data_IF_353373901198
#
_entry.id   IF_353373901198
#
_cell.length_a   1.000
_cell.length_b   1.000
_cell.length_c   1.000
_cell.angle_alpha   90.00
_cell.angle_beta   90.00
_cell.angle_gamma   90.00
#
_symmetry.space_group_name_H-M   'P 1'
#
loop_
_entity.id
_entity.type
_entity.pdbx_description
1 polymer ?
#
# COMPACT_ATOMS: atom_id res chain seq x y z
N UNK A 1 1.06 -5.43 -10.86
CA UNK A 1 0.35 -5.15 -11.29
C UNK A 1 -0.15 -3.34 -11.06
N UNK A 2 -0.53 -2.37 -11.16
CA UNK A 2 -0.92 -1.17 -11.23
C UNK A 2 -2.26 -0.96 -10.33
N UNK A 3 -2.96 0.11 -9.73
CA UNK A 3 -4.02 0.21 -9.37
C UNK A 3 -5.09 0.66 -10.21
N UNK A 4 -4.39 1.02 -11.58
CA UNK A 4 -4.97 1.98 -12.60
C UNK A 4 -5.39 0.99 -13.59
N UNK A 5 -4.52 -0.16 -13.31
CA UNK A 5 -5.15 -1.55 -14.06
C UNK A 5 -6.74 -2.31 -13.81
N UNK A 6 -6.98 -2.02 -12.36
CA UNK A 6 -8.35 -2.22 -12.06
C UNK A 6 -9.95 -1.37 -13.05
N UNK A 7 -9.25 -0.33 -13.19
CA UNK A 7 -10.36 0.80 -14.54
C UNK A 7 -9.52 0.39 -15.31
N UNK A 8 -9.24 -0.66 -16.26
CA UNK A 8 -7.99 -0.11 -17.26
C UNK A 8 -8.12 1.17 -17.96
N UNK A 9 -7.11 1.85 -17.42
CA UNK A 9 -6.50 2.89 -17.19
C UNK A 9 -5.03 3.37 -17.65
N UNK A 10 -5.00 3.69 -18.86
CA UNK A 10 -3.76 3.74 -18.75
C UNK A 10 -2.86 5.40 -18.82
N UNK A 11 -2.27 5.91 -18.07
CA UNK A 11 -1.85 7.17 -17.37
C UNK A 11 -0.41 7.47 -18.67
N UNK A 12 -0.40 8.99 -19.03
CA UNK A 12 0.52 9.53 -19.54
C UNK A 12 1.95 9.23 -18.97
N UNK A 13 1.76 9.43 -17.55
CA UNK A 13 2.40 9.92 -16.40
C UNK A 13 2.52 8.62 -14.89
N UNK A 14 3.39 7.96 -14.48
CA UNK A 14 3.16 6.91 -13.63
C UNK A 14 4.54 7.44 -12.75
N UNK A 15 3.99 7.47 -11.19
CA UNK A 15 5.20 7.61 -10.19
C UNK A 15 5.28 6.45 -9.62
N UNK A 16 6.05 5.87 -8.69
CA UNK A 16 6.51 4.83 -8.33
C UNK A 16 7.43 4.88 -7.07
N UNK A 17 7.44 4.26 -6.00
CA UNK A 17 8.46 4.59 -4.88
C UNK A 17 7.99 3.36 -4.28
N UNK A 18 8.18 3.92 -2.64
CA UNK A 18 8.03 3.30 -1.63
C UNK A 18 8.64 1.61 -1.40
N UNK A 19 7.93 0.42 -2.03
CA UNK A 19 7.83 -1.05 -2.07
C UNK A 19 8.75 -1.12 -3.68
N UNK A 20 8.87 -0.17 -4.10
CA UNK A 20 9.99 -0.06 -5.30
C UNK A 20 11.25 -0.93 -4.99
N UNK A 21 11.45 -0.65 -3.50
CA UNK A 21 12.74 -1.69 -2.94
C UNK A 21 12.75 -2.32 -1.97
N UNK A 22 11.01 -2.73 -1.95
CA UNK A 22 10.68 -3.51 -0.72
C UNK A 22 11.10 -2.80 0.78
N UNK A 23 11.57 -1.62 0.95
CA UNK A 23 11.60 -0.74 1.85
C UNK A 23 12.97 -0.85 2.29
N UNK A 24 13.79 -1.52 1.37
CA UNK A 24 15.79 -1.50 1.79
C UNK A 24 16.32 -0.35 1.23
N UNK A 25 15.91 0.13 0.29
CA UNK A 25 16.17 1.13 -0.13
C UNK A 25 15.65 2.51 -0.58
N UNK A 26 15.79 3.77 -0.36
CA UNK A 26 15.29 4.87 -1.12
C UNK A 26 15.09 4.90 -2.77
N UNK A 27 14.06 4.58 -3.16
CA UNK A 27 13.93 4.66 -4.55
C UNK A 27 12.50 5.01 -5.28
N UNK A 28 12.42 5.37 -6.04
CA UNK A 28 11.56 6.36 -6.78
C UNK A 28 11.50 6.01 -8.42
N UNK A 29 10.98 5.95 -9.27
CA UNK A 29 10.83 6.63 -10.23
C UNK A 29 9.31 7.00 -11.17
N UNK A 30 9.65 7.87 -11.98
CA UNK A 30 8.56 8.02 -13.20
C UNK A 30 8.59 7.31 -14.14
N UNK A 31 7.86 7.23 -14.83
CA UNK A 31 7.73 6.35 -16.28
C UNK A 31 6.96 7.35 -16.97
N UNK A 32 7.12 7.59 -18.16
CA UNK A 32 6.01 8.31 -19.53
C UNK A 32 6.31 7.62 -20.59
N UNK A 33 6.25 8.16 -21.73
CA UNK A 33 5.97 8.17 -23.22
C UNK A 33 7.18 9.01 -22.98
N UNK A 34 8.07 8.39 -24.96
CA UNK A 34 9.28 9.57 -25.05
C UNK A 34 9.06 10.90 -25.12
N UNK A 35 7.75 11.19 -26.43
CA UNK A 35 7.14 12.66 -26.22
C UNK A 35 7.05 13.24 -24.99
N UNK A 36 6.69 12.73 -24.34
CA UNK A 36 6.99 13.43 -22.79
C UNK A 36 8.44 13.38 -22.27
N UNK A 37 9.02 11.83 -21.64
CA UNK A 37 9.94 12.00 -20.90
C UNK A 37 11.50 12.66 -22.17
N UNK A 38 10.96 12.45 -23.07
CA UNK A 38 12.32 13.28 -24.27
C UNK A 38 12.76 14.87 -24.02
N UNK A 39 11.67 15.71 -23.42
CA UNK A 39 11.37 16.86 -23.41
C UNK A 39 12.50 16.97 -22.34
N UNK A 40 13.39 16.42 -21.36
CA UNK A 40 13.83 16.40 -20.46
C UNK A 40 15.52 16.67 -21.48
N UNK A 41 16.30 17.43 -21.02
CA UNK A 41 17.87 17.76 -22.20
C UNK A 41 18.72 17.62 -20.88
N UNK A 42 20.08 17.09 -21.24
CA UNK A 42 21.11 17.11 -20.42
C UNK A 42 21.54 18.32 -19.81
N UNK A 43 21.52 18.53 -18.29
CA UNK A 43 21.80 19.32 -17.49
C UNK A 43 20.43 19.91 -17.15
N UNK A 44 19.20 19.79 -17.34
CA UNK A 44 17.86 20.20 -16.77
C UNK A 44 17.52 19.09 -15.67
N UNK A 45 17.52 18.18 -15.30
CA UNK A 45 17.25 17.43 -14.24
C UNK A 45 18.70 16.56 -13.95
N UNK A 46 18.43 16.21 -12.85
CA UNK A 46 19.48 14.82 -12.12
C UNK A 46 19.22 14.91 -10.39
N UNK A 47 20.22 13.97 -9.76
CA UNK A 47 20.14 13.84 -9.09
C UNK A 47 21.46 12.37 -8.36
N UNK A 48 22.30 13.32 -7.10
CA UNK A 48 23.73 12.99 -6.94
C UNK A 48 23.28 11.07 -6.46
N UNK A 49 22.81 10.63 -6.42
CA UNK A 49 22.24 9.44 -5.72
C UNK A 49 20.86 8.45 -6.64
N UNK A 50 20.56 9.32 -7.64
CA UNK A 50 19.34 9.14 -7.92
C UNK A 50 20.45 7.76 -9.98
N UNK A 51 19.33 6.81 -9.67
CA UNK A 51 20.16 5.55 -10.48
C UNK A 51 20.93 5.52 -10.43
N UNK A 52 21.44 4.96 -8.96
CA UNK A 52 22.74 4.22 -8.66
C UNK A 52 22.84 2.92 -8.74
N UNK A 53 24.02 2.18 -8.82
CA UNK A 53 23.74 0.58 -9.63
C UNK A 53 23.28 -0.29 -8.44
N UNK A 54 23.61 -0.10 -6.50
CA UNK A 54 22.74 -0.72 -5.73
C UNK A 54 21.21 -0.56 -6.56
N UNK A 55 20.69 0.66 -6.34
CA UNK A 55 19.35 0.93 -5.82
C UNK A 55 18.50 0.36 -7.01
N UNK A 56 19.76 0.26 -8.20
CA UNK A 56 18.27 -0.51 -9.57
C UNK A 56 18.25 -2.06 -9.68
N UNK A 57 19.55 -2.65 -8.58
CA UNK A 57 19.72 -4.19 -8.09
C UNK A 57 18.78 -4.43 -7.31
N UNK A 58 18.41 -3.80 -6.15
CA UNK A 58 17.54 -3.70 -5.04
C UNK A 58 16.09 -3.83 -5.53
N UNK A 59 15.34 -2.89 -6.59
CA UNK A 59 14.87 -2.37 -6.93
C UNK A 59 14.39 -3.90 -8.15
N UNK A 60 15.38 -4.11 -9.02
CA UNK A 60 14.71 -5.31 -9.54
C UNK A 60 14.29 -6.42 -9.14
N UNK A 61 15.20 -6.81 -7.99
CA UNK A 61 14.85 -7.74 -6.79
C UNK A 61 13.69 -7.71 -6.32
N UNK A 62 13.09 -6.85 -5.72
CA UNK A 62 12.10 -6.20 -5.22
C UNK A 62 10.70 -7.00 -5.92
N UNK A 63 10.79 -6.24 -7.38
CA UNK A 63 9.69 -6.75 -8.41
C UNK A 63 9.72 -8.16 -9.06
N UNK A 64 10.96 -8.75 -8.76
CA UNK A 64 10.90 -10.20 -9.11
C UNK A 64 10.06 -10.95 -8.29
N UNK A 65 10.72 -10.72 -6.95
CA UNK A 65 9.91 -11.20 -5.52
C UNK A 65 8.13 -10.94 -5.52
N UNK A 66 7.94 -9.54 -5.71
CA UNK A 66 6.55 -9.59 -6.02
C UNK A 66 5.56 -10.62 -7.10
N UNK A 67 6.12 -10.72 -8.45
CA UNK A 67 5.90 -11.48 -8.98
C UNK A 67 6.02 -12.83 -8.94
N UNK A 68 7.20 -13.40 -8.65
CA UNK A 68 7.43 -14.81 -8.16
C UNK A 68 6.52 -15.08 -7.09
N UNK A 69 6.25 -14.62 -5.87
CA UNK A 69 5.26 -14.92 -4.59
C UNK A 69 3.80 -14.79 -5.16
N UNK A 70 3.88 -14.08 -6.45
CA UNK A 70 1.86 -13.50 -6.55
C UNK A 70 1.59 -12.43 -5.65
N UNK A 71 2.12 -11.95 -4.85
CA UNK A 71 1.73 -10.80 -3.97
C UNK A 71 0.19 -10.06 -4.49
N UNK A 72 0.43 -10.06 -5.63
CA UNK A 72 -0.77 -8.99 -5.99
C UNK A 72 -2.17 -9.97 -6.05
N UNK A 73 -1.68 -11.32 -6.58
CA UNK A 73 -3.15 -12.16 -6.14
C UNK A 73 -3.57 -12.37 -4.30
N UNK A 74 -2.16 -12.55 -3.71
CA UNK A 74 -2.59 -12.42 -2.81
C UNK A 74 -3.05 -11.52 -1.68
N UNK A 75 -3.05 -10.27 -2.33
CA UNK A 75 -3.58 -9.18 -2.14
C UNK A 75 -4.58 -9.09 -2.12
N UNK A 76 -5.17 -9.39 -3.02
CA UNK A 76 -7.33 -9.01 -3.64
C UNK A 76 -7.58 -10.13 -2.75
N UNK A 77 -6.91 -11.67 -2.39
CA UNK A 77 -7.64 -12.73 -2.10
C UNK A 77 -7.58 -12.22 -0.30
N UNK A 78 -6.87 -11.91 0.34
CA UNK A 78 -6.39 -11.61 1.37
C UNK A 78 -6.88 -10.26 1.65
N UNK A 79 -6.92 -9.11 0.98
CA UNK A 79 -7.58 -7.89 1.15
C UNK A 79 -9.79 -8.16 1.11
N UNK A 80 -9.97 -8.68 0.15
CA UNK A 80 -11.40 -9.61 0.44
C UNK A 80 -11.52 -9.97 1.63
N UNK A 81 -10.60 -10.89 2.16
CA UNK A 81 -11.05 -12.05 3.34
C UNK A 81 -11.15 -10.67 4.67
N UNK A 82 -9.79 -9.61 4.97
CA UNK A 82 -9.70 -8.70 5.51
C UNK A 82 -11.11 -7.86 5.85
N UNK A 83 -11.91 -7.62 4.59
CA UNK A 83 -12.56 -6.62 4.71
C UNK A 83 -13.84 -6.86 5.10
N UNK A 84 -14.06 -8.13 4.77
CA UNK A 84 -15.24 -9.60 5.36
C UNK A 84 -15.44 -9.57 7.01
N UNK A 85 -14.23 -9.73 7.63
CA UNK A 85 -14.35 -10.13 9.20
C UNK A 85 -14.20 -8.51 9.59
N UNK A 86 -13.71 -7.16 8.56
CA UNK A 86 -13.72 -5.73 9.22
C UNK A 86 -14.99 -5.51 9.34
N UNK A 87 -16.15 -6.03 8.51
CA UNK A 87 -17.42 -5.91 8.41
C UNK A 87 -18.18 -6.41 8.94
N UNK A 88 -18.39 -7.35 9.50
CA UNK A 88 -18.42 -7.89 11.45
C UNK A 88 -18.61 -6.90 12.75
N UNK A 89 -17.49 -6.21 12.55
CA UNK A 89 -17.70 -5.40 13.66
C UNK A 89 -18.97 -4.39 13.55
N UNK A 90 -18.58 -4.18 15.12
CA UNK A 90 -20.79 -3.54 15.15
C UNK A 90 -20.71 -2.30 14.92
N UNK A 91 -21.50 -2.03 13.77
CA UNK A 91 -21.99 -0.17 13.05
C UNK A 91 -22.37 0.74 13.68
N UNK A 92 -22.34 0.60 15.38
CA UNK A 92 -22.33 1.95 16.39
C UNK A 92 -20.73 2.62 16.04
N UNK A 93 -20.05 1.18 16.16
CA UNK A 93 -18.56 1.72 16.50
C UNK A 93 -17.74 2.11 15.31
N UNK A 94 -18.46 1.15 14.24
CA UNK A 94 -17.60 0.94 12.79
C UNK A 94 -18.72 1.04 11.78
N UNK A 95 -19.00 2.67 11.52
CA UNK A 95 -19.36 3.20 10.36
C UNK A 95 -19.42 2.70 8.63
N UNK A 96 -17.95 2.68 8.56
CA UNK A 96 -18.14 2.28 7.07
C UNK A 96 -16.28 1.63 7.37
N UNK A 97 -16.57 0.19 6.58
CA UNK A 97 -15.29 -0.23 6.06
C UNK A 97 -15.37 -0.56 4.31
N UNK A 98 -14.05 0.09 3.92
CA UNK A 98 -13.77 0.41 2.85
C UNK A 98 -12.35 -0.14 2.51
N UNK A 99 -11.90 -0.60 0.66
CA UNK A 99 -10.49 -0.29 0.73
C UNK A 99 -10.50 -1.30 -0.87
N UNK A 100 -9.22 -1.22 -1.20
CA UNK A 100 -9.18 -2.53 -1.83
C UNK A 100 -7.97 -3.32 -2.05
N UNK A 101 -7.94 -4.45 -2.72
CA UNK A 101 -6.86 -5.51 -1.88
C UNK A 101 -6.34 -5.42 -0.63
N UNK A 102 -5.13 -4.99 -0.07
CA UNK A 102 -4.35 -4.64 1.32
C UNK A 102 -4.65 -3.23 1.80
N UNK A 103 -4.75 -2.59 0.93
CA UNK A 103 -5.30 -1.44 1.64
C UNK A 103 -6.42 -0.92 2.04
N UNK A 104 -6.86 -1.12 3.27
CA UNK A 104 -8.47 -0.85 3.77
C UNK A 104 -8.06 -0.04 4.91
N UNK A 105 -9.49 0.58 5.24
CA UNK A 105 -9.81 1.35 6.24
C UNK A 105 -11.07 1.26 6.84
N UNK A 106 -11.20 1.55 8.28
CA UNK A 106 -12.51 1.91 9.02
C UNK A 106 -12.91 2.95 9.48
N UNK A 107 -14.23 3.40 9.49
CA UNK A 107 -14.39 4.61 9.76
C UNK A 107 -15.05 4.36 10.96
N UNK A 108 -14.35 4.98 12.59
CA UNK A 108 -14.72 4.97 13.33
C UNK A 108 -15.62 6.06 13.76
N UNK A 109 -17.06 5.65 14.65
CA UNK A 109 -18.25 6.94 14.58
C UNK A 109 -17.92 7.99 15.45
N UNK A 110 -17.75 8.85 15.28
CA UNK A 110 -17.31 10.01 16.18
C UNK A 110 -17.73 9.94 17.84
N UNK A 111 -18.32 9.33 18.27
CA UNK A 111 -18.73 8.62 19.50
C UNK A 111 -17.73 8.19 20.47
N UNK A 112 -16.37 7.36 19.12
CA UNK A 112 -15.80 6.51 20.21
C UNK A 112 -14.27 7.54 19.50
N UNK A 113 -13.13 7.43 20.24
CA UNK A 113 -12.31 8.14 20.26
C UNK A 113 -10.93 7.46 19.04
N UNK A 114 -11.05 7.10 18.26
CA UNK A 114 -9.98 6.11 16.81
C UNK A 114 -8.22 6.30 17.44
N UNK A 115 -8.12 7.50 18.18
CA UNK A 115 -7.15 6.97 18.78
C UNK A 115 -6.89 5.94 19.76
N UNK A 116 -7.82 6.02 20.75
CA UNK A 116 -7.79 5.56 22.25
C UNK A 116 -8.19 3.77 21.32
N UNK A 117 -8.81 3.45 20.29
CA UNK A 117 -8.62 2.08 19.67
C UNK A 117 -7.69 1.90 18.97
N UNK A 118 -6.85 2.68 18.62
CA UNK A 118 -5.55 2.56 17.93
C UNK A 118 -4.69 1.72 19.36
N UNK A 119 -4.51 2.66 20.62
CA UNK A 119 -4.08 2.18 22.05
C UNK A 119 -4.53 0.78 22.17
N UNK A 120 -5.78 0.25 22.41
CA UNK A 120 -6.38 -1.15 22.54
C UNK A 120 -5.51 -1.74 21.62
N UNK A 121 -5.60 -1.33 20.23
CA UNK A 121 -4.99 -2.56 18.90
C UNK A 121 -3.61 -2.40 19.22
N UNK A 122 -2.55 -1.58 19.59
CA UNK A 122 -1.41 -2.20 20.25
C UNK A 122 -0.75 -2.92 21.21
N UNK A 123 -1.93 -2.61 22.20
CA UNK A 123 -2.17 -3.70 23.41
C UNK A 123 -2.45 -4.99 23.51
N UNK A 124 -3.18 -5.27 22.25
CA UNK A 124 -3.34 -6.43 22.06
C UNK A 124 -2.69 -6.87 20.24
N UNK A 125 -1.48 -6.31 20.32
CA UNK A 125 -0.24 -6.86 19.34
C UNK A 125 -0.73 -6.36 17.89
N UNK A 126 -1.26 -5.56 17.67
CA UNK A 126 -1.71 -5.17 16.53
C UNK A 126 -1.47 -3.60 16.18
N UNK A 127 -0.40 -2.97 15.26
CA UNK A 127 -0.05 -1.51 15.16
C UNK A 127 -1.14 -1.34 13.85
N UNK A 128 -1.79 0.00 14.22
CA UNK A 128 -2.11 0.39 13.29
C UNK A 128 -2.45 1.92 13.38
N UNK A 129 -2.75 2.74 12.94
CA UNK A 129 -2.77 4.62 12.88
C UNK A 129 -3.92 4.91 12.39
N UNK A 130 -4.41 5.91 12.73
CA UNK A 130 -5.89 6.71 12.58
C UNK A 130 -5.44 7.92 11.81
N UNK A 131 -6.01 8.07 10.60
CA UNK A 131 -5.38 9.45 10.00
C UNK A 131 -6.96 10.20 9.83
N UNK A 132 -6.82 11.59 9.88
CA UNK A 132 -8.04 12.56 9.58
C UNK A 132 -8.86 11.90 10.78
N UNK A 133 -8.08 12.06 12.10
CA UNK A 133 -8.75 11.91 12.95
C UNK A 133 -9.70 10.62 13.68
N UNK A 134 -10.77 10.20 12.46
CA UNK A 134 -11.77 8.96 12.65
C UNK A 134 -11.67 7.78 11.83
N UNK A 135 -10.65 7.78 11.02
CA UNK A 135 -10.17 7.03 10.39
C UNK A 135 -9.54 5.66 10.35
N UNK A 136 -9.00 4.78 10.76
CA UNK A 136 -8.04 3.95 11.24
C UNK A 136 -7.54 2.53 9.91
N UNK A 137 -6.07 2.89 9.12
CA UNK A 137 -6.04 2.21 8.28
C UNK A 137 -5.42 0.93 8.50
N UNK A 138 -5.55 -0.40 7.63
CA UNK A 138 -4.83 -1.49 7.62
C UNK A 138 -4.56 -1.91 6.65
N UNK A 139 -2.72 -1.48 6.11
CA UNK A 139 -1.90 -2.11 5.33
C UNK A 139 -0.97 -3.27 5.75
N UNK A 140 -1.22 -4.34 5.68
CA UNK A 140 -0.25 -5.04 6.28
C UNK A 140 0.73 -5.69 4.87
N UNK A 141 2.00 -6.17 5.59
CA UNK A 141 2.76 -6.87 3.96
C UNK A 141 1.92 -7.86 3.25
N UNK A 142 2.23 -7.96 1.84
CA UNK A 142 1.26 -8.49 1.26
C UNK A 142 1.82 -10.28 1.02
N UNK A 143 2.52 -10.93 2.19
CA UNK A 143 2.67 -12.16 2.15
C UNK A 143 2.09 -12.11 3.41
N UNK A 144 1.32 -11.41 3.92
CA UNK A 144 0.13 -11.88 4.73
C UNK A 144 -0.62 -13.27 4.71
N UNK A 145 -0.50 -13.93 5.67
CA UNK A 145 -1.81 -15.22 5.33
C UNK A 145 -2.62 -15.25 5.83
N UNK A 146 -3.73 -16.22 5.64
CA UNK A 146 -5.60 -16.44 5.96
C UNK A 146 -5.01 -16.26 7.40
N UNK A 147 -4.30 -17.27 7.97
CA UNK A 147 -4.38 -17.19 9.72
C UNK A 147 -4.35 -16.52 10.36
N UNK A 148 -2.87 -15.18 10.02
CA UNK A 148 -2.55 -13.74 10.42
C UNK A 148 -3.73 -12.84 10.06
N UNK A 149 -4.41 -12.91 9.04
CA UNK A 149 -5.84 -12.12 8.50
C UNK A 149 -6.49 -12.32 9.94
N UNK A 150 -7.36 -13.55 10.13
CA UNK A 150 -8.27 -14.10 10.72
C UNK A 150 -7.44 -14.08 12.83
N UNK A 151 -6.34 -13.95 13.12
CA UNK A 151 -5.65 -14.03 14.18
C UNK A 151 -6.31 -13.24 14.83
N UNK A 152 -6.63 -13.42 16.08
CA UNK A 152 -7.68 -12.35 17.34
C UNK A 152 -6.32 -12.39 18.40
#
# INVERSE_FOLDING_TARGET
>A
MLCVHHDNVRPDIITLGKALSGGMYPVSAVLCDDEIMLMIKPGQHGSTYGGNPLACKIAIEALNILQEEKLCENAEKMGQLLRDELSKLPKDVVSVVRGKGLLNAIVINKKVDAWQVCLKLKENGLLAKNTHGDIIRFAPPLCINEEQVRAS
#
